data_IF_392975867096
#
_entry.id   IF_392975867096
#
_cell.length_a   1.000
_cell.length_b   1.000
_cell.length_c   1.000
_cell.angle_alpha   90.00
_cell.angle_beta   90.00
_cell.angle_gamma   90.00
#
_symmetry.space_group_name_H-M   'P 1'
#
loop_
_entity.id
_entity.type
_entity.pdbx_description
1 polymer ?
#
# COMPACT_ATOMS: atom_id res chain seq x y z
N UNK A 1 -34.59 -9.97 -27.33
CA UNK A 1 -33.13 -10.26 -26.66
C UNK A 1 -32.98 -11.81 -26.23
N UNK A 2 -32.18 -12.87 -26.62
CA UNK A 2 -32.37 -13.93 -25.80
C UNK A 2 -31.47 -14.48 -24.82
N UNK A 3 -31.71 -14.48 -23.45
CA UNK A 3 -30.80 -14.66 -22.19
C UNK A 3 -30.98 -16.36 -22.55
N UNK A 4 -29.53 -16.85 -22.58
CA UNK A 4 -29.03 -17.48 -22.65
C UNK A 4 -28.11 -18.37 -21.06
N UNK A 5 -27.97 -17.34 -20.27
CA UNK A 5 -27.82 -17.92 -18.87
C UNK A 5 -28.40 -17.12 -17.55
N UNK A 6 -28.60 -17.07 -16.71
CA UNK A 6 -29.15 -16.47 -15.47
C UNK A 6 -28.12 -15.51 -14.73
N UNK A 7 -28.90 -13.96 -15.57
CA UNK A 7 -27.88 -12.95 -14.93
C UNK A 7 -27.48 -13.02 -13.06
N UNK A 8 -28.56 -13.53 -12.35
CA UNK A 8 -28.33 -14.10 -11.27
C UNK A 8 -27.41 -14.74 -10.54
N UNK A 9 -27.12 -15.83 -10.91
CA UNK A 9 -26.13 -17.49 -10.77
C UNK A 9 -24.91 -16.66 -11.08
N UNK A 10 -24.82 -15.48 -12.38
CA UNK A 10 -23.84 -15.60 -12.83
C UNK A 10 -23.16 -14.49 -11.68
N UNK A 11 -23.95 -13.19 -11.57
CA UNK A 11 -23.63 -12.38 -10.79
C UNK A 11 -23.14 -13.18 -9.25
N UNK A 12 -23.67 -14.47 -8.84
CA UNK A 12 -22.90 -14.68 -7.15
C UNK A 12 -21.63 -15.69 -7.70
N UNK A 13 -21.81 -15.87 -8.97
CA UNK A 13 -20.85 -16.90 -8.80
C UNK A 13 -19.71 -15.93 -8.95
N UNK A 14 -19.59 -14.65 -9.59
CA UNK A 14 -18.00 -13.58 -9.44
C UNK A 14 -18.13 -13.04 -8.22
N UNK A 15 -19.02 -12.86 -7.15
CA UNK A 15 -19.05 -12.93 -5.80
C UNK A 15 -18.19 -13.60 -4.99
N UNK A 16 -18.52 -15.30 -5.71
CA UNK A 16 -17.99 -16.51 -4.82
C UNK A 16 -16.45 -16.47 -5.43
N UNK A 17 -16.33 -16.16 -6.40
CA UNK A 17 -14.77 -15.95 -7.06
C UNK A 17 -13.73 -14.96 -6.25
N UNK A 18 -14.41 -13.81 -6.33
CA UNK A 18 -13.94 -12.61 -5.48
C UNK A 18 -13.15 -13.08 -4.11
N UNK A 19 -14.57 -13.50 -3.03
CA UNK A 19 -14.22 -14.30 -2.09
C UNK A 19 -12.96 -15.40 -2.10
N UNK A 20 -13.19 -16.18 -2.81
CA UNK A 20 -11.71 -17.34 -3.39
C UNK A 20 -10.58 -16.79 -3.28
N UNK A 21 -10.81 -15.38 -4.04
CA UNK A 21 -9.44 -14.72 -4.11
C UNK A 21 -9.05 -14.10 -3.11
N UNK A 22 -10.03 -13.18 -2.08
CA UNK A 22 -9.72 -12.59 -1.03
C UNK A 22 -8.92 -13.76 -0.23
N UNK A 23 -9.57 -14.86 0.18
CA UNK A 23 -8.88 -15.73 0.83
C UNK A 23 -7.49 -16.67 0.92
N UNK A 24 -7.53 -16.25 -0.68
CA UNK A 24 -6.41 -17.03 -0.96
C UNK A 24 -5.08 -16.06 -1.33
N UNK A 25 -4.91 -14.81 -0.63
CA UNK A 25 -4.08 -13.54 -0.67
C UNK A 25 -3.07 -14.15 0.54
N UNK A 26 -1.71 -13.88 -0.16
CA UNK A 26 -0.98 -13.71 1.37
C UNK A 26 -0.69 -12.43 1.69
N UNK A 27 -1.42 -11.79 3.31
CA UNK A 27 -1.44 -10.88 3.40
C UNK A 27 0.15 -10.30 3.95
N UNK A 28 0.73 -11.11 4.44
CA UNK A 28 2.01 -10.46 4.97
C UNK A 28 3.24 -10.11 3.97
N UNK A 29 3.29 -11.19 2.68
CA UNK A 29 3.72 -10.48 1.27
C UNK A 29 2.74 -9.01 0.39
N UNK A 30 1.55 -9.28 0.99
CA UNK A 30 0.65 -7.74 0.44
C UNK A 30 1.12 -6.49 1.42
N UNK A 31 1.48 -6.99 2.91
CA UNK A 31 1.88 -6.06 3.49
C UNK A 31 3.51 -5.31 2.89
N UNK A 32 4.22 -5.68 2.88
CA UNK A 32 5.51 -6.00 2.41
C UNK A 32 5.40 -4.99 0.97
N UNK A 33 4.67 -5.11 0.18
CA UNK A 33 4.29 -4.47 -0.87
C UNK A 33 4.11 -3.38 -1.13
N UNK A 34 3.10 -3.37 -0.20
CA UNK A 34 2.28 -1.89 0.61
C UNK A 34 3.28 -0.98 1.16
N UNK A 35 4.26 -1.66 2.49
CA UNK A 35 5.08 -0.34 3.04
C UNK A 35 6.13 -0.27 2.00
N UNK A 36 6.53 -1.14 1.16
CA UNK A 36 8.17 -0.80 0.12
C UNK A 36 7.37 0.48 -1.17
N UNK A 37 6.42 0.10 -1.15
CA UNK A 37 5.59 1.17 -2.18
C UNK A 37 5.31 2.43 -1.51
N UNK A 38 4.76 2.24 -0.24
CA UNK A 38 4.88 3.59 -0.04
C UNK A 38 5.35 4.46 1.23
N UNK A 39 6.57 3.32 1.60
CA UNK A 39 7.71 3.93 2.16
C UNK A 39 7.21 4.53 4.05
N UNK A 40 6.05 3.15 4.42
CA UNK A 40 5.39 3.16 5.56
C UNK A 40 5.35 2.17 6.22
N UNK A 41 5.65 1.92 7.66
CA UNK A 41 5.49 0.78 8.07
C UNK A 41 4.24 0.69 8.60
N UNK A 42 3.42 -0.58 8.27
CA UNK A 42 2.11 -0.86 8.55
C UNK A 42 2.02 -1.75 10.12
N UNK A 43 2.01 -0.86 11.05
CA UNK A 43 2.19 -1.27 12.37
C UNK A 43 0.70 -2.53 12.52
N UNK A 44 -0.70 -2.49 11.95
CA UNK A 44 -1.53 -3.09 12.43
C UNK A 44 -1.74 -3.85 11.18
N UNK A 45 -3.09 -4.78 11.16
CA UNK A 45 -2.99 -6.25 10.63
C UNK A 45 -3.82 -5.35 9.00
N UNK A 46 -3.54 -6.06 8.08
CA UNK A 46 -3.82 -5.78 6.79
C UNK A 46 -5.67 -6.41 6.30
N UNK A 47 -6.44 -5.60 6.18
CA UNK A 47 -8.01 -6.09 5.60
C UNK A 47 -8.29 -5.45 4.31
N UNK A 48 -8.57 -6.71 3.57
CA UNK A 48 -9.35 -6.73 2.49
C UNK A 48 -11.14 -5.93 1.93
N UNK A 49 -11.30 -4.72 2.09
CA UNK A 49 -12.03 -4.09 1.64
C UNK A 49 -12.91 -4.58 0.89
N UNK A 50 -12.66 -4.33 -0.64
CA UNK A 50 -13.09 -4.54 -1.99
C UNK A 50 -12.69 -5.67 -2.85
N UNK A 51 -13.14 -6.06 -3.99
CA UNK A 51 -12.29 -7.08 -4.37
C UNK A 51 -13.25 -7.04 -6.19
N UNK A 52 -12.61 -6.45 -7.46
CA UNK A 52 -13.72 -6.01 -8.80
C UNK A 52 -12.40 -6.79 -9.26
N UNK A 53 -13.26 -7.26 -10.69
CA UNK A 53 -12.90 -7.92 -11.92
C UNK A 53 -12.58 -6.87 -12.78
N UNK A 54 -11.43 -6.59 -13.59
CA UNK A 54 -11.23 -5.21 -14.13
C UNK A 54 -10.69 -6.14 -15.48
N UNK A 55 -10.64 -5.56 -16.54
CA UNK A 55 -9.86 -5.91 -17.70
C UNK A 55 -8.45 -4.43 -17.69
N UNK A 56 -7.21 -5.18 -17.76
CA UNK A 56 -6.33 -4.41 -17.94
C UNK A 56 -5.10 -5.26 -18.86
N UNK A 57 -4.60 -4.43 -19.56
CA UNK A 57 -3.70 -5.06 -20.77
C UNK A 57 -4.11 -5.79 -21.81
N UNK A 58 -5.25 -5.65 -22.16
CA UNK A 58 -6.45 -7.23 -22.81
C UNK A 58 -6.00 -8.46 -21.92
N UNK A 59 -6.11 -8.55 -20.39
CA UNK A 59 -5.78 -9.46 -19.70
C UNK A 59 -6.89 -9.28 -18.80
N UNK A 60 -7.70 -10.24 -17.87
CA UNK A 60 -8.55 -10.43 -16.81
C UNK A 60 -7.48 -10.19 -15.29
N UNK A 61 -7.73 -9.09 -15.02
CA UNK A 61 -7.43 -8.50 -13.23
C UNK A 61 -8.40 -8.39 -12.63
N UNK A 62 -7.72 -8.94 -11.18
CA UNK A 62 -8.37 -8.71 -9.69
C UNK A 62 -7.96 -7.35 -8.84
N UNK A 63 -8.42 -6.48 -8.87
CA UNK A 63 -8.20 -5.33 -8.22
C UNK A 63 -8.93 -5.58 -6.58
N UNK A 64 -7.87 -5.46 -5.61
CA UNK A 64 -7.99 -5.70 -4.06
C UNK A 64 -8.08 -4.31 -3.56
N UNK A 65 -9.19 -3.76 -2.78
CA UNK A 65 -8.78 -2.92 -2.11
C UNK A 65 -8.50 -3.02 -0.67
N UNK A 66 -7.48 -2.24 -0.36
CA UNK A 66 -7.34 -2.79 1.14
C UNK A 66 -6.98 -1.37 2.45
N UNK A 67 -7.63 -1.38 3.90
CA UNK A 67 -8.00 -0.51 4.27
C UNK A 67 -6.65 -0.98 5.24
N UNK A 68 -5.73 0.66 5.69
CA UNK A 68 -4.47 -0.07 6.40
C UNK A 68 -4.83 1.48 8.07
N UNK A 69 -4.79 0.87 8.84
CA UNK A 69 -4.83 2.16 9.63
C UNK A 69 -3.53 2.70 10.36
N UNK A 70 -2.44 3.83 10.41
CA UNK A 70 -1.90 4.59 10.53
C UNK A 70 -1.71 5.24 11.92
N UNK A 71 -0.73 4.97 12.50
CA UNK A 71 -0.14 5.96 13.71
C UNK A 71 0.63 7.06 13.20
N UNK A 72 0.08 8.24 12.97
CA UNK A 72 1.65 9.27 12.91
C UNK A 72 1.62 10.47 13.70
N UNK A 73 2.43 10.77 14.53
CA UNK A 73 3.26 11.87 14.92
C UNK A 73 3.74 13.02 14.58
N UNK A 74 3.55 14.39 15.09
CA UNK A 74 4.20 15.65 14.90
C UNK A 74 4.78 16.18 16.39
N UNK A 75 5.68 16.97 15.89
CA UNK A 75 6.68 17.30 17.50
C UNK A 75 6.26 19.19 17.09
N UNK A 76 5.99 19.80 17.65
CA UNK A 76 5.51 21.19 17.80
C UNK A 76 5.99 21.95 19.23
N UNK A 77 6.70 22.86 19.45
CA UNK A 77 6.98 23.82 20.03
C UNK A 77 5.74 24.61 20.98
N UNK A 78 6.16 25.66 22.08
CA UNK A 78 5.72 25.96 23.39
C UNK A 78 4.61 27.02 22.60
N UNK A 79 5.61 27.65 21.34
CA UNK A 79 5.01 28.41 20.23
C UNK A 79 4.17 28.32 19.32
N UNK A 80 4.38 26.91 19.08
CA UNK A 80 3.23 26.28 17.91
C UNK A 80 4.03 25.84 16.49
N UNK A 81 5.33 26.23 16.49
CA UNK A 81 6.02 25.68 15.78
C UNK A 81 6.94 24.58 15.33
N UNK A 82 6.03 24.08 14.33
CA UNK A 82 6.48 22.67 13.77
C UNK A 82 8.08 22.18 14.14
N UNK A 83 8.41 21.04 14.76
CA UNK A 83 9.90 20.83 15.32
C UNK A 83 9.79 19.47 14.25
N UNK A 84 10.82 19.28 12.90
CA UNK A 84 11.20 18.10 12.76
C UNK A 84 11.93 16.80 13.63
N UNK A 85 11.37 16.27 13.34
CA UNK A 85 11.76 14.70 14.14
C UNK A 85 12.77 14.24 13.19
N UNK A 86 13.94 14.19 13.25
CA UNK A 86 15.23 13.65 12.37
C UNK A 86 14.96 11.76 12.23
N UNK A 87 14.06 11.22 11.11
CA UNK A 87 14.06 9.73 11.09
C UNK A 87 15.54 9.56 10.42
N UNK A 88 15.67 8.50 11.11
CA UNK A 88 16.67 7.68 10.35
C UNK A 88 17.40 7.38 8.85
N UNK A 89 16.44 7.34 8.23
CA UNK A 89 16.74 7.39 6.41
C UNK A 89 17.15 8.90 6.27
N UNK A 90 16.94 9.90 7.15
CA UNK A 90 17.20 11.36 6.53
C UNK A 90 18.87 11.59 7.02
N UNK A 91 19.50 10.56 7.89
CA UNK A 91 20.67 10.54 7.80
C UNK A 91 22.12 10.26 7.35
N UNK A 92 21.62 9.04 5.98
CA UNK A 92 22.40 8.41 5.22
C UNK A 92 22.29 9.46 4.00
N UNK A 93 21.56 10.06 3.75
CA UNK A 93 21.54 11.46 2.55
C UNK A 93 22.62 12.62 3.21
N UNK A 94 22.40 12.87 4.59
CA UNK A 94 23.46 13.77 4.67
C UNK A 94 24.77 13.07 4.93
N UNK A 95 25.16 12.24 5.13
CA UNK A 95 26.38 11.25 5.59
C UNK A 95 27.05 11.71 4.09
N UNK A 96 26.68 10.86 2.92
CA UNK A 96 26.36 10.91 1.53
C UNK A 96 27.39 11.95 0.79
N UNK A 97 26.52 13.16 1.29
CA UNK A 97 26.68 14.43 0.93
C UNK A 97 27.89 15.38 1.63
N UNK A 98 28.33 14.74 2.76
CA UNK A 98 29.48 15.21 3.60
C UNK A 98 30.53 14.44 2.77
N UNK A 99 31.26 12.99 2.68
CA UNK A 99 31.85 12.46 1.60
C UNK A 99 32.30 13.36 1.05
N UNK A 100 30.93 13.53 0.05
CA UNK A 100 31.65 14.21 -1.17
C UNK A 100 32.13 15.47 -0.76
N UNK A 101 31.94 16.61 -0.33
CA UNK A 101 32.59 17.77 0.23
C UNK A 101 34.43 17.52 0.71
N UNK A 102 34.19 16.41 1.46
CA UNK A 102 35.78 16.15 1.94
C UNK A 102 36.22 15.64 1.08
N UNK A 103 35.93 14.99 -0.25
CA UNK A 103 36.72 14.22 -1.24
C UNK A 103 37.01 15.41 -2.32
N UNK A 104 36.29 16.67 -2.59
CA UNK A 104 36.66 17.20 -3.65
C UNK A 104 37.61 18.89 -2.88
N UNK A 105 37.67 18.91 -1.66
CA UNK A 105 38.50 19.42 -0.84
C UNK A 105 40.63 19.25 -1.06
N UNK A 106 40.66 17.53 -1.37
CA UNK A 106 41.75 17.00 -1.61
C UNK A 106 42.10 16.75 -2.86
#
# INVERSE_FOLDING_TARGET
>A
MTRVADSGLIGKAKEELLTKIKTALDLKEIKKILEDHHNLEITDDLEVQSGEIIIHNNRIGYRMEFEVLLSLSVLLDEDGNYIPEETPEENIDQLGSQAEDIIQEM
#
